data_IF_334171921112
#
_entry.id   IF_334171921112
#
_cell.length_a   1.000
_cell.length_b   1.000
_cell.length_c   1.000
_cell.angle_alpha   90.00
_cell.angle_beta   90.00
_cell.angle_gamma   90.00
#
_symmetry.space_group_name_H-M   'P 1'
#
loop_
_entity.id
_entity.type
_entity.pdbx_description
1 polymer ?
#
# COMPACT_ATOMS: atom_id res chain seq x y z
N UNK A 1 16.56 -7.62 23.95
CA UNK A 1 15.43 -6.51 24.07
C UNK A 1 14.05 -6.44 22.96
N UNK A 2 13.16 -7.28 23.44
CA UNK A 2 12.13 -7.16 22.35
C UNK A 2 11.64 -5.47 22.53
N UNK A 3 12.01 -4.72 21.36
CA UNK A 3 11.60 -3.41 21.37
C UNK A 3 10.31 -3.28 20.59
N UNK A 4 9.23 -4.17 21.28
CA UNK A 4 7.75 -3.85 21.10
C UNK A 4 7.03 -2.84 21.95
N UNK A 5 7.20 -1.48 20.47
CA UNK A 5 6.54 -0.35 21.31
C UNK A 5 5.37 -0.60 21.44
N UNK A 6 4.70 -0.05 22.61
CA UNK A 6 3.54 -0.68 23.28
C UNK A 6 2.11 1.57 23.10
N UNK A 7 1.16 0.87 22.65
CA UNK A 7 0.27 2.15 22.30
C UNK A 7 0.07 2.19 23.94
N UNK A 8 0.28 3.24 24.65
CA UNK A 8 -0.31 3.84 25.72
C UNK A 8 -1.03 4.97 25.65
N UNK A 9 -2.23 5.27 26.81
CA UNK A 9 -2.49 6.10 27.13
C UNK A 9 -2.01 6.99 28.51
N UNK A 10 -1.70 8.64 28.54
CA UNK A 10 -1.46 9.30 29.42
C UNK A 10 -2.01 10.15 29.63
N UNK A 11 -2.68 11.04 31.05
CA UNK A 11 -2.75 12.04 31.40
C UNK A 11 -2.49 12.97 32.39
N UNK A 12 -0.85 12.57 32.12
CA UNK A 12 0.37 12.95 32.73
C UNK A 12 0.06 12.88 34.58
N UNK A 13 -1.13 12.07 34.79
CA UNK A 13 -0.56 11.51 36.22
C UNK A 13 -1.08 10.20 36.18
N UNK A 14 -1.21 9.48 35.05
CA UNK A 14 -1.48 7.82 34.90
C UNK A 14 -1.40 7.72 33.79
N UNK A 15 -0.79 5.97 33.65
CA UNK A 15 -0.49 5.90 32.15
C UNK A 15 -0.94 4.14 32.08
N UNK A 16 -1.53 4.34 31.29
CA UNK A 16 -2.26 2.71 30.56
C UNK A 16 -1.59 2.58 29.97
N UNK A 17 -1.07 1.49 29.82
CA UNK A 17 -0.82 0.17 29.05
C UNK A 17 -1.77 -0.34 28.17
N UNK A 18 -1.85 -0.18 26.96
CA UNK A 18 -2.79 -0.71 26.06
C UNK A 18 -3.00 -1.81 25.00
N UNK A 19 -1.83 -1.92 24.10
CA UNK A 19 -1.73 -2.85 23.63
C UNK A 19 -0.08 -2.62 22.53
N UNK A 20 0.51 -3.61 22.60
CA UNK A 20 1.54 -3.46 21.81
C UNK A 20 1.36 -3.46 20.49
N UNK A 21 2.30 -2.75 19.44
CA UNK A 21 2.07 -2.45 18.40
C UNK A 21 2.16 -3.55 17.41
N UNK A 22 3.21 -4.65 17.86
CA UNK A 22 3.40 -5.99 16.68
C UNK A 22 1.98 -6.87 16.63
N UNK A 23 0.61 -6.30 17.63
CA UNK A 23 -0.26 -6.96 18.15
C UNK A 23 -1.57 -6.72 17.20
N UNK A 24 -1.39 -5.46 16.30
CA UNK A 24 -2.18 -4.51 15.59
C UNK A 24 -1.94 -5.24 14.65
N UNK A 25 -3.15 -5.74 13.90
CA UNK A 25 -3.84 -6.91 12.90
C UNK A 25 -3.13 -5.85 11.95
N UNK A 26 -3.46 -4.40 11.74
CA UNK A 26 -3.10 -3.84 10.17
C UNK A 26 -1.47 -3.64 10.01
N UNK A 27 -0.49 -3.88 8.83
CA UNK A 27 0.72 -3.60 9.33
C UNK A 27 0.93 -1.62 8.92
N UNK A 28 1.60 -1.56 9.39
CA UNK A 28 2.48 0.30 8.45
C UNK A 28 2.56 1.20 9.59
N UNK A 29 3.57 2.08 10.07
CA UNK A 29 3.39 2.89 10.65
C UNK A 29 2.13 3.81 10.89
N UNK A 30 1.77 4.37 9.92
CA UNK A 30 0.51 5.05 9.72
C UNK A 30 -0.62 4.31 10.53
N UNK A 31 -0.42 3.45 10.16
CA UNK A 31 -1.69 2.36 10.90
C UNK A 31 -2.09 2.20 12.67
N UNK A 32 -0.71 2.53 13.16
CA UNK A 32 -0.20 3.31 14.18
C UNK A 32 -1.14 4.42 14.88
N UNK A 33 -0.24 5.45 14.28
CA UNK A 33 -1.08 6.59 14.38
C UNK A 33 -2.26 6.84 14.42
N UNK A 34 -2.55 6.03 13.06
CA UNK A 34 -4.48 6.34 13.02
C UNK A 34 -5.12 5.02 14.50
N UNK A 35 -4.52 4.56 14.94
CA UNK A 35 -5.20 3.86 16.18
C UNK A 35 -4.82 4.88 17.60
N UNK A 36 -3.42 5.82 17.39
CA UNK A 36 -3.34 6.23 18.56
C UNK A 36 -4.57 7.22 18.58
N UNK A 37 -4.78 7.84 17.17
CA UNK A 37 -5.83 9.24 16.80
C UNK A 37 -7.35 8.39 16.94
N UNK A 38 -7.66 7.40 17.25
CA UNK A 38 -8.99 6.67 17.25
C UNK A 38 -8.78 6.12 18.66
N UNK A 39 -7.88 5.68 19.43
CA UNK A 39 -8.09 5.56 20.94
C UNK A 39 -8.30 7.12 21.72
N UNK A 40 -7.79 8.08 21.21
CA UNK A 40 -7.77 9.25 21.66
C UNK A 40 -9.37 9.82 21.79
N UNK A 41 -9.95 9.38 20.52
CA UNK A 41 -11.15 9.88 19.89
C UNK A 41 -11.96 9.44 21.06
N UNK A 42 -11.98 7.98 21.49
CA UNK A 42 -12.94 7.13 21.73
C UNK A 42 -12.46 7.09 23.48
N UNK A 43 -11.63 7.55 23.82
CA UNK A 43 -10.79 7.31 25.42
C UNK A 43 -11.89 7.63 26.37
N UNK A 44 -12.50 6.91 27.24
CA UNK A 44 -13.15 6.71 28.52
C UNK A 44 -14.82 6.39 27.56
N UNK A 45 -15.22 6.51 26.78
CA UNK A 45 -15.94 5.89 26.15
C UNK A 45 -16.06 4.32 25.80
N UNK A 46 -14.74 3.77 25.51
CA UNK A 46 -14.66 2.58 25.44
C UNK A 46 -13.85 1.71 26.14
N UNK A 47 -14.43 0.62 26.61
CA UNK A 47 -13.54 -0.01 27.06
C UNK A 47 -11.97 -0.67 26.70
N UNK A 48 -10.62 -0.89 27.42
CA UNK A 48 -9.52 -1.09 26.67
C UNK A 48 -9.30 -2.51 26.22
N UNK A 49 -10.30 -3.93 26.95
CA UNK A 49 -10.42 -4.81 25.90
C UNK A 49 -11.32 -4.61 24.74
N UNK A 50 -11.87 -3.96 24.52
CA UNK A 50 -12.85 -3.87 23.20
C UNK A 50 -11.82 -2.63 22.54
N UNK A 51 -10.96 -1.96 22.88
CA UNK A 51 -9.72 -1.48 21.61
C UNK A 51 -8.97 -2.43 21.58
N UNK A 52 -8.31 -3.80 22.03
CA UNK A 52 -7.32 -4.60 22.16
C UNK A 52 -8.11 -5.64 21.20
N UNK A 53 -9.62 -5.89 21.25
CA UNK A 53 -9.88 -6.85 20.75
C UNK A 53 -10.10 -6.27 19.16
N UNK A 54 -10.55 -4.81 18.94
CA UNK A 54 -10.68 -4.35 17.54
C UNK A 54 -9.05 -4.25 16.97
N UNK A 55 -8.07 -3.86 17.38
CA UNK A 55 -6.63 -3.87 17.24
C UNK A 55 -6.21 -5.53 16.27
N UNK A 56 -6.78 -6.42 17.48
CA UNK A 56 -6.65 -8.01 16.75
C UNK A 56 -7.34 -8.43 15.43
N UNK A 57 -8.71 -7.89 15.36
CA UNK A 57 -9.03 -8.20 14.56
C UNK A 57 -9.34 -7.75 13.09
N UNK A 58 -9.69 -6.06 13.36
CA UNK A 58 -9.79 -5.69 12.58
C UNK A 58 -8.39 -5.66 11.19
N UNK A 59 -9.18 -6.13 9.96
CA UNK A 59 -8.14 -6.05 8.88
C UNK A 59 -8.09 -5.18 7.78
N UNK A 60 -8.63 -3.88 8.09
CA UNK A 60 -8.23 -2.84 7.68
C UNK A 60 -9.72 -2.44 6.49
N UNK A 61 -9.62 -1.28 5.92
CA UNK A 61 -10.22 -0.99 5.09
C UNK A 61 -10.45 -1.11 3.61
N UNK A 62 -10.99 -1.68 2.69
CA UNK A 62 -11.38 -2.14 1.49
C UNK A 62 -10.65 -1.23 0.81
N UNK A 63 -9.67 -1.71 -0.04
CA UNK A 63 -9.19 -1.07 -1.00
C UNK A 63 -7.61 -0.23 -0.65
N UNK A 64 -7.31 -0.31 0.66
CA UNK A 64 -6.66 0.49 1.53
C UNK A 64 -5.56 -0.53 1.96
N UNK A 65 -4.32 -0.81 1.27
CA UNK A 65 -3.16 -1.88 1.61
C UNK A 65 -3.97 -3.40 2.13
N UNK A 66 -5.31 -3.41 1.21
CA UNK A 66 -6.24 -4.36 1.73
C UNK A 66 -5.45 -5.91 1.28
N UNK A 67 -4.92 -7.12 1.68
CA UNK A 67 -4.75 -8.20 1.67
C UNK A 67 -5.82 -8.96 1.15
N UNK A 68 -5.32 -9.26 -0.39
CA UNK A 68 -6.22 -10.12 -1.20
C UNK A 68 -6.00 -11.89 -0.81
N UNK A 69 -5.20 -12.20 -1.09
CA UNK A 69 -4.34 -13.55 -1.03
C UNK A 69 -3.05 -13.77 -1.13
N UNK A 70 -2.64 -15.02 -1.00
CA UNK A 70 -0.99 -15.70 -1.22
C UNK A 70 -1.27 -16.56 -2.30
N UNK A 71 -0.23 -16.30 -3.17
CA UNK A 71 -0.39 -17.63 -4.08
C UNK A 71 1.35 -17.84 -4.56
N UNK A 72 1.38 -19.10 -4.56
CA UNK A 72 2.88 -19.84 -4.67
C UNK A 72 3.75 -19.02 -3.58
N UNK A 73 3.42 -18.43 -2.27
CA UNK A 73 4.54 -17.57 -1.41
C UNK A 73 4.32 -16.16 -1.88
N UNK A 74 4.11 -15.66 -2.98
CA UNK A 74 3.68 -13.78 -3.47
C UNK A 74 2.35 -13.82 -2.79
N UNK A 75 2.62 -12.63 -2.02
CA UNK A 75 1.15 -12.17 -1.27
C UNK A 75 0.58 -11.10 -2.09
N UNK A 76 -0.86 -10.70 -2.66
CA UNK A 76 -1.18 -9.71 -3.34
C UNK A 76 -2.38 -8.45 -2.22
N UNK A 77 -1.76 -7.41 -2.61
CA UNK A 77 -2.23 -6.61 -2.16
C UNK A 77 -3.07 -5.06 -2.76
N UNK A 78 -4.22 -4.52 -2.42
CA UNK A 78 -5.15 -4.06 -3.60
C UNK A 78 -4.83 -2.66 -2.43
N UNK A 79 -4.49 -1.56 -3.12
CA UNK A 79 -3.98 -0.81 -2.78
C UNK A 79 -5.19 0.85 -3.52
N UNK A 80 -5.88 0.11 -4.04
CA UNK A 80 -6.76 0.83 -4.87
C UNK A 80 -6.73 2.66 -4.49
N UNK A 81 -7.35 2.78 -3.53
CA UNK A 81 -7.61 4.14 -2.87
C UNK A 81 -6.27 4.98 -3.14
N UNK A 82 -4.89 4.72 -3.06
CA UNK A 82 -3.91 5.53 -3.20
C UNK A 82 -3.76 6.33 -4.71
N UNK A 83 -4.73 7.17 -4.78
CA UNK A 83 -5.31 7.92 -5.81
C UNK A 83 -4.46 8.98 -6.13
N UNK A 84 -3.10 9.21 -5.44
CA UNK A 84 -2.18 10.18 -5.19
C UNK A 84 -0.77 9.77 -5.36
N UNK A 85 0.38 10.32 -5.42
CA UNK A 85 1.90 10.38 -4.94
C UNK A 85 2.06 10.15 -3.71
N UNK A 86 1.69 10.87 -2.96
CA UNK A 86 1.96 10.72 -1.67
C UNK A 86 1.52 9.67 -0.60
N UNK A 87 0.31 9.16 -1.07
CA UNK A 87 -0.61 8.04 -0.56
C UNK A 87 0.66 6.89 -0.78
N UNK A 88 0.94 6.32 -2.07
CA UNK A 88 2.02 5.04 -2.76
C UNK A 88 2.60 5.19 -1.91
N UNK A 89 3.56 6.16 -2.14
CA UNK A 89 4.93 6.66 -0.77
C UNK A 89 4.49 6.61 0.77
N UNK A 90 3.67 6.77 1.07
CA UNK A 90 3.49 6.20 2.69
C UNK A 90 2.83 4.55 2.32
N UNK A 91 2.12 4.16 1.37
CA UNK A 91 2.25 2.74 1.62
C UNK A 91 3.32 1.88 0.98
N UNK A 92 4.62 2.38 0.09
CA UNK A 92 5.68 1.28 -0.66
C UNK A 92 6.50 1.56 1.27
N UNK A 93 6.60 2.63 1.98
CA UNK A 93 6.77 2.71 3.28
C UNK A 93 6.43 1.41 4.24
N UNK A 94 5.24 1.11 4.48
CA UNK A 94 4.86 0.06 4.97
C UNK A 94 5.42 -1.66 4.50
N UNK A 95 6.34 -1.81 3.61
CA UNK A 95 6.63 -3.17 3.35
C UNK A 95 8.20 -3.25 3.16
N UNK A 96 8.33 -3.32 4.51
CA UNK A 96 10.27 -3.73 5.22
C UNK A 96 10.62 -4.32 3.76
N UNK A 97 10.87 -4.00 2.48
CA UNK A 97 11.37 -4.58 1.33
C UNK A 97 10.96 -4.00 -0.08
N UNK A 98 11.46 -4.44 -1.17
CA UNK A 98 11.29 -3.91 -2.81
C UNK A 98 10.21 -4.94 -2.63
N UNK A 99 9.14 -4.22 -3.32
CA UNK A 99 8.16 -4.84 -3.64
C UNK A 99 7.93 -4.82 -5.32
N UNK A 100 6.61 -5.34 -6.14
CA UNK A 100 6.60 -5.00 -7.05
C UNK A 100 4.82 -4.64 -7.19
N UNK A 101 4.98 -2.98 -8.36
CA UNK A 101 3.57 -2.50 -7.81
C UNK A 101 2.76 -2.24 -9.17
N UNK A 102 1.72 -1.93 -9.43
CA UNK A 102 1.13 -1.49 -10.91
C UNK A 102 0.43 -0.18 -10.41
N UNK A 103 1.12 0.55 -11.09
CA UNK A 103 0.55 1.83 -11.03
C UNK A 103 0.22 2.75 -12.23
N UNK A 104 -0.48 4.12 -12.13
CA UNK A 104 -0.94 4.65 -13.43
C UNK A 104 -2.40 4.88 -13.54
N UNK A 105 -2.92 5.62 -14.07
CA UNK A 105 -4.15 6.10 -14.40
C UNK A 105 -4.52 7.12 -15.10
N UNK A 106 -5.79 7.64 -14.61
CA UNK A 106 -6.39 8.88 -15.07
C UNK A 106 -5.14 10.83 -14.56
N UNK A 107 -4.92 11.00 -15.40
CA UNK A 107 -4.20 12.12 -15.05
C UNK A 107 -4.48 13.15 -14.36
N UNK A 108 -5.00 13.57 -13.20
CA UNK A 108 -5.19 14.78 -12.67
C UNK A 108 -4.23 15.65 -12.82
N UNK A 109 -3.26 15.79 -13.42
CA UNK A 109 -2.39 17.17 -13.26
C UNK A 109 -1.55 17.35 -12.22
N UNK A 110 -1.33 16.21 -11.84
CA UNK A 110 -0.15 16.05 -10.12
C UNK A 110 1.23 15.74 -10.30
N UNK A 111 1.83 16.46 -10.13
CA UNK A 111 3.42 16.33 -10.26
C UNK A 111 4.04 14.33 -9.72
N UNK A 112 4.34 13.89 -10.54
CA UNK A 112 5.05 12.64 -10.01
C UNK A 112 6.32 12.49 -9.59
N UNK A 113 7.30 13.99 -10.01
CA UNK A 113 9.17 14.09 -9.30
C UNK A 113 9.14 13.30 -7.65
N UNK A 114 7.99 13.53 -6.80
CA UNK A 114 7.94 12.80 -5.48
C UNK A 114 7.76 11.14 -5.59
N UNK A 115 7.76 10.39 -6.64
CA UNK A 115 7.61 9.25 -6.84
C UNK A 115 9.00 8.78 -6.88
N UNK A 116 9.85 9.64 -7.53
CA UNK A 116 11.24 9.29 -7.83
C UNK A 116 12.07 8.41 -6.82
N UNK A 117 12.64 9.06 -5.62
CA UNK A 117 13.00 8.24 -4.63
C UNK A 117 12.50 7.39 -4.07
N UNK A 118 11.56 7.57 -3.85
CA UNK A 118 10.40 5.94 -3.12
C UNK A 118 10.17 5.08 -4.01
N UNK A 119 9.83 5.19 -5.06
CA UNK A 119 10.13 4.01 -6.03
C UNK A 119 11.72 3.31 -6.51
N UNK A 120 12.59 4.13 -6.59
CA UNK A 120 13.80 3.75 -6.78
C UNK A 120 14.50 2.80 -5.65
N UNK A 121 14.21 3.21 -4.43
CA UNK A 121 14.26 3.11 -3.27
C UNK A 121 13.65 1.14 -2.98
N UNK A 122 11.96 1.32 -3.09
CA UNK A 122 11.18 0.53 -2.40
C UNK A 122 10.38 -0.41 -3.43
N UNK A 123 10.63 -0.33 -4.98
CA UNK A 123 10.34 -1.13 -6.04
C UNK A 123 11.15 -1.60 -6.54
N UNK A 124 11.07 -2.95 -6.96
CA UNK A 124 11.70 -3.78 -7.78
C UNK A 124 11.27 -4.03 -9.12
N UNK A 125 9.99 -4.16 -9.31
CA UNK A 125 9.29 -4.09 -10.72
C UNK A 125 7.94 -3.10 -11.12
N UNK A 126 8.19 -2.00 -11.55
CA UNK A 126 6.71 -1.07 -11.78
C UNK A 126 6.46 -1.16 -12.82
N UNK A 127 5.05 -1.80 -13.00
CA UNK A 127 4.02 -2.32 -14.00
C UNK A 127 2.84 -0.97 -14.04
N UNK A 128 3.36 -0.07 -15.01
CA UNK A 128 2.59 1.04 -15.89
C UNK A 128 1.69 0.77 -16.55
N UNK A 129 0.60 1.81 -16.23
CA UNK A 129 -0.92 1.57 -17.32
C UNK A 129 -1.89 2.87 -17.26
N UNK A 130 -2.53 3.00 -18.18
CA UNK A 130 -3.09 4.14 -18.29
C UNK A 130 -2.65 5.29 -18.95
N UNK A 131 -3.21 6.44 -18.74
CA UNK A 131 -3.01 7.86 -19.41
C UNK A 131 -1.40 8.36 -18.61
N UNK A 132 -0.87 8.13 -17.34
CA UNK A 132 -0.17 8.82 -17.27
C UNK A 132 1.10 7.64 -16.80
N UNK A 133 1.58 6.72 -17.64
CA UNK A 133 2.41 5.60 -17.24
C UNK A 133 3.64 5.95 -17.95
N UNK A 134 3.48 6.70 -19.03
CA UNK A 134 4.99 7.84 -19.87
C UNK A 134 5.09 9.05 -18.56
N UNK A 135 4.65 9.59 -18.45
CA UNK A 135 4.80 10.68 -16.98
C UNK A 135 5.50 9.89 -15.82
N UNK A 136 4.89 8.66 -15.35
CA UNK A 136 5.59 8.14 -14.30
C UNK A 136 6.65 7.58 -14.24
N UNK A 137 7.27 6.78 -15.79
CA UNK A 137 8.22 6.19 -16.07
C UNK A 137 9.31 7.51 -16.02
N UNK A 138 9.01 8.49 -16.70
CA UNK A 138 9.53 9.50 -16.99
C UNK A 138 10.41 10.10 -15.51
N UNK A 139 9.20 10.58 -14.88
CA UNK A 139 9.52 11.22 -13.30
C UNK A 139 10.67 10.32 -12.51
N UNK A 140 10.44 8.60 -12.74
CA UNK A 140 11.32 7.81 -11.89
C UNK A 140 12.64 7.83 -12.75
N UNK A 141 12.69 8.07 -13.55
CA UNK A 141 13.81 7.86 -14.72
C UNK A 141 14.71 8.85 -15.03
N UNK A 142 14.18 10.19 -14.91
CA UNK A 142 14.65 11.29 -15.38
C UNK A 142 15.56 11.98 -13.39
N UNK A 143 16.14 10.75 -12.86
CA UNK A 143 16.78 10.95 -11.55
C UNK A 143 18.14 10.26 -11.11
N UNK A 144 19.15 10.79 -10.75
CA UNK A 144 20.54 10.07 -10.59
C UNK A 144 20.02 8.74 -9.63
N UNK A 145 18.78 8.60 -8.93
CA UNK A 145 18.61 7.76 -8.10
C UNK A 145 18.32 6.66 -9.28
N UNK A 146 17.80 6.65 -10.57
CA UNK A 146 17.50 5.09 -10.95
C UNK A 146 18.51 4.11 -11.88
N UNK A 147 18.24 3.11 -11.58
CA UNK A 147 19.01 2.16 -11.89
C UNK A 147 18.29 0.85 -12.35
N UNK A 148 18.74 0.56 -13.81
CA UNK A 148 17.90 -0.14 -14.46
C UNK A 148 18.19 -1.10 -14.50
N UNK A 149 19.49 -2.02 -13.27
CA UNK A 149 19.77 -3.21 -12.60
C UNK A 149 18.96 -3.66 -11.44
N UNK A 150 18.05 -2.35 -10.75
CA UNK A 150 17.50 -2.88 -9.87
C UNK A 150 15.83 -2.66 -9.82
N UNK A 151 15.19 -1.48 -11.02
CA UNK A 151 14.14 -1.24 -10.98
C UNK A 151 13.80 -1.78 -12.14
N UNK A 152 13.02 -2.67 -13.12
CA UNK A 152 12.49 -3.08 -13.95
C UNK A 152 11.02 -2.38 -14.27
N UNK A 153 11.21 -1.62 -15.52
CA UNK A 153 9.81 -1.03 -15.62
C UNK A 153 8.84 -1.68 -16.74
N UNK A 154 7.48 -2.09 -16.62
CA UNK A 154 7.21 -2.49 -17.90
C UNK A 154 5.47 -2.12 -18.07
N UNK A 155 5.20 -2.11 -19.35
CA UNK A 155 3.55 -1.36 -19.72
C UNK A 155 2.90 -2.50 -19.93
N UNK A 156 1.67 -2.25 -19.48
CA UNK A 156 0.64 -3.19 -19.80
C UNK A 156 -1.00 -2.07 -20.15
N UNK A 157 -1.79 -2.94 -20.91
CA UNK A 157 -2.78 -2.12 -21.44
C UNK A 157 -4.30 -2.52 -21.01
N UNK A 158 -3.99 -3.50 -20.38
CA UNK A 158 -5.06 -3.72 -18.99
C UNK A 158 -4.66 -4.36 -17.94
N UNK A 159 -5.95 -4.04 -16.55
CA UNK A 159 -5.39 -4.99 -15.43
C UNK A 159 -4.83 -6.68 -15.03
N UNK A 160 -5.59 -7.40 -16.22
CA UNK A 160 -5.37 -8.58 -16.43
C UNK A 160 -3.82 -8.94 -16.74
N UNK A 161 -3.10 -7.78 -18.16
CA UNK A 161 -2.41 -8.40 -18.29
C UNK A 161 -1.07 -7.65 -17.30
N UNK A 162 -1.29 -6.27 -16.59
CA UNK A 162 -0.74 -6.00 -15.63
C UNK A 162 -0.52 -6.68 -14.05
N UNK A 163 -1.77 -7.85 -13.89
CA UNK A 163 -1.09 -8.65 -13.13
C UNK A 163 -0.44 -10.22 -13.27
N UNK A 164 -0.70 -10.76 -14.63
CA UNK A 164 -0.12 -11.26 -15.31
C UNK A 164 1.52 -11.21 -15.14
N UNK A 165 2.08 -10.26 -15.94
CA UNK A 165 3.69 -9.28 -15.65
C UNK A 165 3.55 -9.43 -14.48
N UNK A 166 2.95 -8.91 -13.37
CA UNK A 166 3.28 -9.12 -12.06
C UNK A 166 3.91 -10.66 -11.35
N UNK A 167 3.14 -11.21 -11.68
CA UNK A 167 3.00 -12.83 -11.46
C UNK A 167 4.26 -13.27 -12.15
N UNK A 168 4.71 -12.99 -13.69
CA UNK A 168 5.70 -13.44 -14.40
C UNK A 168 7.02 -12.65 -13.61
N UNK A 169 7.03 -11.86 -12.60
CA UNK A 169 8.40 -11.18 -12.05
C UNK A 169 8.31 -11.30 -11.38
N UNK A 170 7.26 -12.07 -10.19
CA UNK A 170 6.98 -12.29 -8.96
C UNK A 170 8.15 -13.59 -8.59
N UNK A 171 8.63 -13.53 -7.48
CA UNK A 171 9.10 -14.67 -6.81
C UNK A 171 8.62 -15.40 -5.33
N UNK A 172 8.89 -16.56 -4.82
CA UNK A 172 8.48 -16.95 -3.22
C UNK A 172 8.84 -15.83 -2.30
N UNK A 173 8.04 -15.12 -1.93
CA UNK A 173 8.12 -13.92 -0.51
C UNK A 173 8.25 -12.97 -0.87
N UNK A 174 7.58 -12.73 -2.36
CA UNK A 174 7.61 -11.37 -2.93
C UNK A 174 6.02 -10.71 -2.51
N UNK A 175 5.77 -9.55 -2.94
CA UNK A 175 4.43 -8.41 -3.16
C UNK A 175 4.21 -8.14 -3.98
N UNK A 176 3.29 -7.92 -4.50
CA UNK A 176 2.57 -7.42 -5.21
C UNK A 176 1.58 -6.48 -4.52
N UNK A 177 1.57 -5.03 -5.44
CA UNK A 177 0.66 -4.60 -4.90
C UNK A 177 -0.18 -3.30 -5.93
N UNK A 178 -1.29 -3.23 -5.88
CA UNK A 178 -1.91 -2.40 -7.06
C UNK A 178 -1.83 -1.01 -6.19
N UNK A 179 -1.13 -0.22 -6.51
CA UNK A 179 -0.63 1.14 -5.92
C UNK A 179 -0.55 2.34 -7.04
N UNK A 180 -1.73 2.86 -7.27
CA UNK A 180 -2.15 3.25 -8.51
C UNK A 180 -1.15 4.77 -9.10
N UNK A 181 -1.37 5.51 -7.68
CA UNK A 181 -0.87 6.86 -7.62
C UNK A 181 -1.29 7.97 -8.18
N UNK A 182 -2.90 7.37 -9.19
CA UNK A 182 -3.67 8.30 -9.55
C UNK A 182 -4.92 7.85 -9.42
N UNK A 183 -5.78 8.54 -9.98
CA UNK A 183 -7.42 8.19 -10.04
C UNK A 183 -7.60 7.02 -11.42
N UNK A 184 -8.85 6.90 -11.51
CA UNK A 184 -8.86 5.57 -12.10
C UNK A 184 -9.68 5.90 -13.12
N UNK A 185 -10.34 6.94 -13.58
CA UNK A 185 -11.04 7.33 -14.48
C UNK A 185 -10.80 7.74 -16.39
N UNK A 186 -9.96 7.13 -16.05
CA UNK A 186 -9.49 6.75 -17.78
C UNK A 186 -9.94 5.09 -17.72
N UNK A 187 -9.96 4.70 -17.04
CA UNK A 187 -10.09 2.99 -17.72
C UNK A 187 -11.79 2.08 -16.36
N UNK A 188 -11.87 2.94 -15.19
CA UNK A 188 -12.90 2.63 -14.38
C UNK A 188 -13.79 4.06 -14.08
N UNK A 189 -14.86 3.57 -13.71
CA UNK A 189 -15.74 4.73 -13.09
C UNK A 189 -14.99 5.29 -12.00
N UNK A 190 -14.70 4.26 -10.53
CA UNK A 190 -14.04 4.90 -9.63
C UNK A 190 -12.99 3.93 -9.06
N UNK A 191 -12.49 4.25 -8.13
CA UNK A 191 -11.15 3.55 -7.37
C UNK A 191 -11.66 1.90 -7.04
N UNK A 192 -12.92 2.44 -6.34
CA UNK A 192 -13.44 0.70 -5.93
C UNK A 192 -13.78 -0.26 -6.79
N UNK A 193 -14.18 0.18 -7.67
CA UNK A 193 -14.44 -0.29 -9.78
C UNK A 193 -13.28 -1.53 -9.89
N UNK A 194 -12.00 -0.54 -10.09
CA UNK A 194 -10.82 -0.64 -10.16
C UNK A 194 -10.25 -1.78 -9.42
N UNK A 195 -10.69 -1.34 -7.85
CA UNK A 195 -9.80 -2.66 -6.57
C UNK A 195 -10.73 -3.69 -7.10
N UNK A 196 -12.23 -3.70 -7.24
CA UNK A 196 -12.52 -4.78 -7.30
C UNK A 196 -12.13 -5.53 -8.91
N UNK A 197 -12.05 -5.22 -9.50
CA UNK A 197 -11.28 -5.79 -10.74
C UNK A 197 -10.32 -6.59 -10.52
N UNK A 198 -8.95 -5.89 -9.87
CA UNK A 198 -7.96 -6.53 -9.65
C UNK A 198 -8.18 -7.51 -8.43
N UNK A 199 -8.92 -7.31 -7.43
CA UNK A 199 -9.32 -8.71 -6.79
C UNK A 199 -9.37 -9.53 -7.43
N UNK A 200 -10.93 -9.54 -8.15
CA UNK A 200 -11.16 -10.50 -9.48
C UNK A 200 -9.94 -11.18 -9.92
N UNK A 201 -9.48 -10.74 -10.68
CA UNK A 201 -8.60 -11.35 -11.28
C UNK A 201 -7.38 -11.68 -10.57
N UNK A 202 -7.11 -11.33 -9.02
CA UNK A 202 -5.93 -11.71 -8.61
C UNK A 202 -6.43 -12.98 -7.95
N UNK A 203 -8.02 -13.23 -7.84
CA UNK A 203 -8.28 -14.33 -7.04
C UNK A 203 -8.77 -15.75 -7.65
N UNK A 204 -8.68 -15.32 -9.21
CA UNK A 204 -8.90 -16.42 -10.56
C UNK A 204 -7.25 -16.83 -10.96
N UNK A 205 -6.46 -16.40 -10.31
CA UNK A 205 -4.73 -17.36 -10.75
C UNK A 205 -4.83 -18.48 -10.13
#
# INVERSE_FOLDING_TARGET
LDGDRVLCYSDGRRSVKIIPASRIKIPGEHNIENYLAAISAVWGDVSVDSICRVARHFGGVEHRIEFVRELDGVRYYNDSIASNPTRVIAGLRSFNKRIIIIAGGYDKKIPFEPLAGPVNEFVKVLILMGDTASKIEKAVTDTPLYDSSKLKILHAGSMSEAVALAREYAEPGDIVSLSPACASFDMYPNFEARGRDYKSIVSAL
#
